data_IF_478708809455
#
_entry.id   IF_478708809455
#
_cell.length_a   1.000
_cell.length_b   1.000
_cell.length_c   1.000
_cell.angle_alpha   90.00
_cell.angle_beta   90.00
_cell.angle_gamma   90.00
#
_symmetry.space_group_name_H-M   'P 1'
#
loop_
_entity.id
_entity.type
_entity.pdbx_description
1 polymer ?
#
# COMPACT_ATOMS: atom_id res chain seq x y z
N UNK A 1 15.80 -37.66 13.60
CA UNK A 1 14.42 -37.13 13.79
C UNK A 1 14.05 -37.56 12.37
N UNK A 2 12.38 -38.11 12.56
CA UNK A 2 12.09 -38.56 11.42
C UNK A 2 11.24 -37.17 10.80
N UNK A 3 12.37 -37.49 8.99
CA UNK A 3 11.86 -35.50 9.08
C UNK A 3 10.19 -36.00 8.06
N UNK A 4 8.95 -35.19 8.32
CA UNK A 4 7.84 -35.53 8.27
C UNK A 4 7.81 -34.63 6.66
N UNK A 5 7.94 -34.76 5.16
CA UNK A 5 7.80 -33.91 4.61
C UNK A 5 6.23 -33.03 4.02
N UNK A 6 5.27 -34.35 4.72
CA UNK A 6 3.69 -34.05 5.16
C UNK A 6 3.50 -32.45 5.60
N UNK A 7 4.34 -32.57 6.81
CA UNK A 7 4.39 -31.69 7.78
C UNK A 7 5.01 -30.44 7.32
N UNK A 8 6.21 -30.14 6.67
CA UNK A 8 6.45 -29.49 5.98
C UNK A 8 5.99 -28.69 5.19
N UNK A 9 5.67 -29.36 4.06
CA UNK A 9 4.73 -29.16 2.96
C UNK A 9 3.38 -27.99 3.73
N UNK A 10 2.77 -28.67 4.76
CA UNK A 10 1.57 -27.92 5.08
C UNK A 10 1.78 -26.73 5.45
N UNK A 11 3.34 -26.71 6.61
CA UNK A 11 3.79 -25.46 6.89
C UNK A 11 4.28 -24.13 6.04
N UNK A 12 4.88 -24.53 4.87
CA UNK A 12 5.56 -23.81 3.72
C UNK A 12 3.85 -23.27 3.26
N UNK A 13 3.07 -24.11 2.99
CA UNK A 13 1.98 -23.38 1.70
C UNK A 13 1.34 -22.95 3.09
N UNK A 14 1.08 -23.45 4.18
CA UNK A 14 0.07 -21.89 5.28
C UNK A 14 1.03 -20.48 5.20
N UNK A 15 2.56 -20.85 4.96
CA UNK A 15 2.98 -19.49 5.39
C UNK A 15 2.81 -18.87 4.25
N UNK A 16 3.08 -19.41 2.98
CA UNK A 16 2.50 -19.16 1.63
C UNK A 16 0.99 -17.94 1.51
N UNK A 17 0.02 -18.88 2.29
CA UNK A 17 -0.74 -18.63 2.50
C UNK A 17 -1.39 -17.21 3.40
N UNK A 18 -0.49 -17.14 4.31
CA UNK A 18 -0.56 -15.95 5.07
C UNK A 18 -0.05 -15.14 4.28
N UNK A 19 0.96 -15.23 4.05
CA UNK A 19 1.99 -13.55 3.30
C UNK A 19 0.83 -13.65 2.22
N UNK A 20 0.32 -14.00 1.26
CA UNK A 20 -0.53 -13.74 0.08
C UNK A 20 -1.85 -12.81 0.83
N UNK A 21 -2.61 -13.09 2.25
CA UNK A 21 -3.58 -12.69 3.01
C UNK A 21 -3.08 -11.37 3.60
N UNK A 22 -2.18 -11.39 3.71
CA UNK A 22 -1.47 -10.22 4.64
C UNK A 22 -1.51 -9.06 3.53
N UNK A 23 -0.39 -9.32 2.81
CA UNK A 23 -0.94 -8.41 1.44
C UNK A 23 -1.90 -7.93 0.93
N UNK A 24 -2.84 -8.84 0.54
CA UNK A 24 -4.09 -8.60 0.27
C UNK A 24 -5.13 -7.79 1.18
N UNK A 25 -4.78 -7.92 2.68
CA UNK A 25 -5.73 -7.18 3.12
C UNK A 25 -5.07 -5.54 3.53
N UNK A 26 -3.23 -5.82 3.18
CA UNK A 26 -2.87 -4.20 3.28
C UNK A 26 -3.59 -3.43 1.89
N UNK A 27 -3.68 -4.29 0.59
CA UNK A 27 -3.85 -3.54 -0.38
C UNK A 27 -5.44 -2.95 -0.26
N UNK A 28 -6.46 -3.93 0.50
CA UNK A 28 -7.98 -3.51 0.44
C UNK A 28 -7.87 -2.57 1.29
N UNK A 29 -7.01 -2.44 2.77
CA UNK A 29 -7.02 -1.02 3.41
C UNK A 29 -6.92 0.27 2.37
N UNK A 30 -5.83 -0.29 2.06
CA UNK A 30 -4.94 1.13 0.82
C UNK A 30 -5.84 1.99 -0.20
N UNK A 31 -6.88 0.65 -0.82
CA UNK A 31 -7.12 1.28 -1.60
C UNK A 31 -8.51 1.61 -0.87
N UNK A 32 -9.45 1.26 0.60
CA UNK A 32 -10.24 2.13 1.49
C UNK A 32 -9.64 3.65 1.98
N UNK A 33 -8.48 3.69 2.39
CA UNK A 33 -8.34 4.86 2.59
C UNK A 33 -7.66 5.87 1.95
N UNK A 34 -7.17 5.42 0.49
CA UNK A 34 -7.06 6.49 -0.60
C UNK A 34 -8.45 7.04 -1.38
N UNK A 35 -9.81 6.21 -1.46
CA UNK A 35 -10.96 6.78 -1.94
C UNK A 35 -11.51 6.94 -0.85
N UNK A 36 -11.86 6.87 0.00
CA UNK A 36 -12.87 7.29 1.74
C UNK A 36 -12.78 8.49 2.03
N UNK A 37 -11.23 7.70 3.00
CA UNK A 37 -10.45 8.82 3.66
C UNK A 37 -9.93 10.37 3.14
N UNK A 38 -8.77 9.80 2.24
CA UNK A 38 -7.72 10.34 1.69
C UNK A 38 -8.51 11.41 -0.10
N UNK A 39 -9.87 10.83 0.02
CA UNK A 39 -10.25 11.44 -1.39
C UNK A 39 -9.44 11.95 -2.90
N UNK A 40 -8.09 10.95 -2.36
CA UNK A 40 -6.98 11.10 -3.69
C UNK A 40 -7.88 10.80 -5.07
N UNK A 41 -7.92 12.14 -6.04
CA UNK A 41 -8.46 12.33 -7.08
C UNK A 41 -7.32 10.77 -8.40
N UNK A 42 -8.51 10.27 -8.24
CA UNK A 42 -7.66 9.60 -10.14
C UNK A 42 -7.29 10.82 -11.08
N UNK A 43 -6.27 10.11 -11.48
CA UNK A 43 -5.39 11.35 -12.62
C UNK A 43 -6.37 12.07 -13.29
N UNK A 44 -6.12 13.75 -12.84
CA UNK A 44 -7.26 13.99 -14.05
C UNK A 44 -6.26 14.01 -14.85
N UNK A 45 -6.82 12.96 -16.09
CA UNK A 45 -6.04 13.26 -17.52
C UNK A 45 -6.22 14.74 -18.08
N UNK A 46 -5.43 15.49 -17.95
CA UNK A 46 -4.84 16.59 -18.52
C UNK A 46 -4.45 16.61 -19.97
N UNK A 47 -5.18 16.73 -21.56
CA UNK A 47 -4.76 16.92 -22.67
C UNK A 47 -3.94 18.27 -22.32
N UNK A 48 -2.31 16.65 -23.13
CA UNK A 48 -0.60 17.60 -23.61
C UNK A 48 -0.90 18.62 -23.88
N UNK A 49 -0.05 19.60 -24.43
CA UNK A 49 -0.43 20.88 -25.20
C UNK A 49 -0.09 20.12 -26.43
N UNK A 50 -1.08 19.88 -27.48
CA UNK A 50 -0.66 19.92 -29.09
C UNK A 50 -0.21 20.55 -29.43
N UNK A 51 0.93 20.69 -30.53
CA UNK A 51 1.57 21.86 -31.20
C UNK A 51 0.77 21.63 -32.27
N UNK A 52 -0.11 22.49 -32.90
CA UNK A 52 -0.88 22.68 -34.40
C UNK A 52 0.19 22.98 -34.96
N UNK A 53 -0.40 21.63 -36.55
CA UNK A 53 0.01 21.75 -37.87
C UNK A 53 0.38 23.23 -38.51
N UNK A 54 -0.11 23.98 -38.24
CA UNK A 54 -0.13 25.77 -38.45
C UNK A 54 1.36 26.39 -37.44
N UNK A 55 1.98 25.64 -36.33
CA UNK A 55 3.51 25.71 -35.68
C UNK A 55 2.71 26.85 -34.84
N UNK A 56 1.44 27.04 -34.63
CA UNK A 56 0.68 27.59 -33.33
C UNK A 56 0.89 26.49 -32.27
N UNK A 57 1.31 26.54 -31.27
CA UNK A 57 0.92 25.91 -30.23
C UNK A 57 -0.43 26.66 -29.20
N UNK A 58 -1.24 25.44 -29.11
CA UNK A 58 -2.38 25.86 -27.80
C UNK A 58 -1.86 26.67 -27.15
N UNK A 59 -3.03 27.53 -26.56
CA UNK A 59 -2.89 28.41 -25.22
C UNK A 59 -1.87 27.73 -24.51
N UNK A 60 -0.67 27.97 -24.39
CA UNK A 60 0.38 27.04 -23.73
C UNK A 60 -0.37 27.16 -21.79
N UNK A 61 -0.72 26.17 -21.15
CA UNK A 61 -1.24 25.62 -19.60
C UNK A 61 -0.31 27.35 -19.81
N UNK A 62 -0.56 27.90 -18.72
CA UNK A 62 0.15 29.53 -17.90
C UNK A 62 0.75 28.72 -16.59
N UNK A 63 2.06 29.39 -16.34
CA UNK A 63 3.22 28.84 -15.72
C UNK A 63 2.40 28.34 -14.26
N UNK A 64 1.23 29.73 -13.60
CA UNK A 64 0.53 29.24 -12.74
C UNK A 64 -0.30 27.93 -12.66
N UNK A 65 -0.70 27.51 -13.76
CA UNK A 65 -1.63 26.38 -14.14
C UNK A 65 -0.98 25.15 -13.82
N UNK A 66 0.50 25.71 -14.37
CA UNK A 66 1.56 24.11 -14.21
C UNK A 66 2.08 23.81 -12.99
N UNK A 67 2.16 25.34 -12.31
CA UNK A 67 2.58 24.72 -10.41
C UNK A 67 1.65 24.07 -9.87
N UNK A 68 0.42 24.72 -9.95
CA UNK A 68 -0.72 24.12 -9.40
C UNK A 68 -0.93 22.80 -9.77
N UNK A 69 -1.02 22.17 -10.44
CA UNK A 69 -0.77 20.84 -11.10
C UNK A 69 0.34 19.72 -10.39
N UNK A 70 1.43 20.48 -10.58
CA UNK A 70 2.64 19.96 -9.81
C UNK A 70 2.55 19.36 -8.46
N UNK A 71 2.11 20.81 -7.54
CA UNK A 71 1.41 21.08 -6.17
C UNK A 71 0.38 20.26 -5.70
N UNK A 72 -0.40 19.80 -6.57
CA UNK A 72 -1.79 18.93 -6.80
C UNK A 72 -1.08 17.33 -6.90
N UNK A 73 -0.24 17.37 -7.42
CA UNK A 73 0.43 16.11 -7.95
C UNK A 73 1.22 15.25 -7.05
N UNK A 74 2.16 16.12 -6.52
CA UNK A 74 3.03 16.41 -4.51
C UNK A 74 2.06 15.69 -4.03
N UNK A 75 1.07 16.78 -3.51
CA UNK A 75 -0.15 16.27 -2.26
C UNK A 75 -0.06 14.78 -3.03
N UNK A 76 -1.03 14.74 -3.53
CA UNK A 76 -1.71 13.09 -3.83
C UNK A 76 -0.87 12.25 -4.32
N UNK A 77 0.57 12.34 -4.29
CA UNK A 77 1.76 11.25 -4.15
C UNK A 77 1.79 11.00 -2.54
N UNK A 78 1.95 12.54 -2.08
CA UNK A 78 2.00 12.11 -0.47
C UNK A 78 1.16 11.44 0.36
N UNK A 79 -0.36 11.44 -0.07
CA UNK A 79 -1.27 11.12 0.33
C UNK A 79 -1.38 9.38 0.48
N UNK A 80 -0.76 9.18 -0.92
CA UNK A 80 -0.86 7.62 -1.50
C UNK A 80 -0.15 6.60 -0.72
N UNK A 81 1.44 7.58 -0.59
CA UNK A 81 2.55 6.80 0.59
C UNK A 81 1.91 6.81 2.13
N UNK A 82 0.97 7.87 2.75
CA UNK A 82 0.86 7.68 3.94
C UNK A 82 -0.72 6.78 3.61
N UNK A 83 -1.45 6.44 2.79
CA UNK A 83 -1.99 5.34 2.81
C UNK A 83 -2.09 4.29 2.95
N UNK A 84 -0.76 4.00 2.58
CA UNK A 84 -0.28 2.04 2.25
C UNK A 84 0.85 2.03 3.56
N UNK A 85 1.35 3.35 4.60
CA UNK A 85 2.07 3.08 5.57
C UNK A 85 1.45 2.85 6.53
N UNK A 86 0.00 3.37 6.37
CA UNK A 86 -1.12 3.43 7.29
C UNK A 86 -1.81 2.02 7.43
N UNK A 87 -1.88 1.54 6.13
CA UNK A 87 -2.66 0.23 5.84
C UNK A 87 -1.44 -0.89 6.75
N UNK A 88 -0.17 -0.57 5.83
CA UNK A 88 0.91 -1.43 6.75
C UNK A 88 1.02 -2.04 8.24
N UNK A 89 0.57 -0.90 8.68
CA UNK A 89 0.69 -0.39 10.20
C UNK A 89 -0.69 -1.11 10.54
N UNK A 90 -1.72 -0.77 10.08
CA UNK A 90 -3.00 -1.70 10.86
C UNK A 90 -3.22 -2.77 10.89
N UNK A 91 -2.70 -3.75 9.87
CA UNK A 91 -2.45 -5.02 9.49
C UNK A 91 -1.43 -5.57 10.34
N UNK A 92 -0.18 -5.11 10.43
CA UNK A 92 1.14 -5.38 10.88
C UNK A 92 1.28 -5.57 12.04
N UNK A 93 0.37 -4.51 12.94
CA UNK A 93 0.52 -4.21 14.14
C UNK A 93 -0.32 -5.19 15.03
N UNK A 94 -1.75 -5.84 14.88
CA UNK A 94 -1.81 -6.94 15.14
C UNK A 94 -1.46 -7.88 15.64
N UNK A 95 -0.58 -8.29 13.99
CA UNK A 95 -0.39 -9.64 13.49
C UNK A 95 1.49 -9.50 14.29
N UNK A 96 1.82 -8.74 14.69
CA UNK A 96 3.00 -8.72 15.45
C UNK A 96 2.91 -8.75 17.00
N UNK A 97 2.11 -8.12 17.69
CA UNK A 97 1.30 -8.22 18.97
C UNK A 97 0.84 -9.90 18.99
N UNK A 98 0.30 -10.37 17.99
CA UNK A 98 -0.33 -11.68 18.61
C UNK A 98 0.75 -12.75 18.57
N UNK A 99 1.98 -12.64 17.94
CA UNK A 99 3.04 -13.11 17.49
C UNK A 99 3.90 -12.81 19.11
N UNK A 100 4.16 -11.78 18.95
CA UNK A 100 4.58 -11.54 20.75
C UNK A 100 4.18 -12.27 21.52
N UNK A 101 2.76 -11.88 21.73
CA UNK A 101 2.50 -12.99 22.96
C UNK A 101 2.42 -13.82 23.14
N UNK A 102 2.40 -15.08 22.13
CA UNK A 102 2.45 -16.39 21.78
C UNK A 102 4.05 -17.01 22.41
N UNK A 103 4.84 -16.15 21.84
CA UNK A 103 6.27 -16.33 22.19
C UNK A 103 6.66 -16.26 23.70
N UNK A 104 5.63 -14.93 23.81
CA UNK A 104 5.94 -14.94 25.45
C UNK A 104 5.24 -15.85 26.61
N UNK A 105 4.39 -16.60 26.03
CA UNK A 105 3.26 -17.72 27.21
C UNK A 105 4.40 -19.09 26.55
N UNK A 106 5.14 -19.25 25.58
CA UNK A 106 5.80 -20.52 25.22
C UNK A 106 7.11 -20.20 26.30
N UNK A 107 7.54 -19.59 26.15
CA UNK A 107 8.16 -18.96 27.32
C UNK A 107 8.07 -19.08 28.79
N UNK A 108 6.76 -18.37 29.13
CA UNK A 108 6.20 -18.88 30.37
C UNK A 108 6.33 -20.12 31.03
N UNK A 109 5.88 -21.03 29.77
CA UNK A 109 5.25 -22.27 29.64
C UNK A 109 6.29 -23.00 30.20
N UNK A 110 7.39 -23.06 29.62
CA UNK A 110 8.86 -23.52 29.66
C UNK A 110 9.51 -23.09 31.20
N UNK A 111 8.99 -22.16 31.56
CA UNK A 111 10.01 -22.25 33.10
C UNK A 111 8.74 -22.54 34.50
N UNK A 112 8.23 -23.02 33.95
CA UNK A 112 6.94 -23.07 35.59
C UNK A 112 7.21 -24.48 35.75
#
# INVERSE_FOLDING_TARGET
MKFNLRLLYLYLFSFVGLLITVIGSIQILDLGLKTYVFKVSEYTYYAEPVISPDGKQSPGISVEEQRSRNENEQNNQRKRQLSNSLSMIIVGIPLYLYHWKTIKKENATQNS
#
